data_IF_429940889794
#
_entry.id   IF_429940889794
#
_cell.length_a   1.000
_cell.length_b   1.000
_cell.length_c   1.000
_cell.angle_alpha   90.00
_cell.angle_beta   90.00
_cell.angle_gamma   90.00
#
_symmetry.space_group_name_H-M   'P 1'
#
loop_
_entity.id
_entity.type
_entity.pdbx_description
1 polymer ?
#
# COMPACT_ATOMS: atom_id res chain seq x y z
N UNK A 1 22.44 27.10 0.62
CA UNK A 1 23.13 25.74 0.47
C UNK A 1 21.49 25.36 1.04
N UNK A 2 20.87 24.81 0.61
CA UNK A 2 19.75 24.02 0.35
C UNK A 2 20.14 22.61 1.46
N UNK A 3 19.56 22.64 2.58
CA UNK A 3 20.05 21.30 3.42
C UNK A 3 19.91 19.42 2.44
N UNK A 4 21.17 19.19 2.19
CA UNK A 4 20.71 17.85 1.73
C UNK A 4 19.81 16.59 2.27
N UNK A 5 19.13 16.78 3.44
CA UNK A 5 18.91 16.04 4.19
C UNK A 5 17.30 15.94 4.24
N UNK A 6 16.74 14.89 4.62
CA UNK A 6 15.15 14.88 4.31
C UNK A 6 14.46 16.30 5.07
N UNK A 7 13.18 16.09 4.56
CA UNK A 7 12.18 17.76 5.19
C UNK A 7 11.38 16.71 6.19
N UNK A 8 11.03 17.73 6.75
CA UNK A 8 10.08 17.66 7.87
C UNK A 8 8.48 17.23 7.11
N UNK A 9 8.05 17.51 6.08
CA UNK A 9 6.59 17.26 5.70
C UNK A 9 6.77 16.00 5.27
N UNK A 10 6.07 14.66 5.67
CA UNK A 10 6.23 13.52 4.71
C UNK A 10 5.79 13.24 3.26
N UNK A 11 5.15 14.25 3.20
CA UNK A 11 4.18 14.39 1.81
C UNK A 11 5.57 15.35 0.35
N UNK A 12 5.86 16.29 1.28
CA UNK A 12 6.85 16.96 0.43
C UNK A 12 8.40 15.95 0.27
N UNK A 13 8.85 15.24 1.68
CA UNK A 13 9.67 14.27 1.69
C UNK A 13 9.15 13.01 0.35
N UNK A 14 8.31 12.72 0.35
CA UNK A 14 8.22 11.44 -0.90
C UNK A 14 7.90 12.22 -2.02
N UNK A 15 7.79 13.24 -2.65
CA UNK A 15 7.95 13.95 -3.46
C UNK A 15 9.43 13.76 -4.01
N UNK A 16 10.78 14.68 -2.75
CA UNK A 16 11.86 14.61 -3.01
C UNK A 16 12.37 13.31 -3.52
N UNK A 17 12.17 12.43 -2.37
CA UNK A 17 12.79 10.83 -3.28
C UNK A 17 12.66 10.25 -4.32
N UNK A 18 10.72 10.43 -4.74
CA UNK A 18 10.41 10.08 -5.84
C UNK A 18 10.94 10.89 -7.19
N UNK A 19 11.25 12.54 -6.75
CA UNK A 19 12.40 12.74 -8.09
C UNK A 19 13.46 12.91 -8.14
N UNK A 20 14.50 12.17 -7.12
CA UNK A 20 15.76 11.50 -7.09
C UNK A 20 15.79 10.54 -7.38
N UNK A 21 14.76 9.37 -7.32
CA UNK A 21 14.94 8.06 -7.54
C UNK A 21 14.07 8.39 -9.35
N UNK A 22 13.88 9.03 -9.92
CA UNK A 22 13.69 9.42 -11.27
C UNK A 22 15.21 9.77 -11.88
N UNK A 23 15.67 10.92 -11.21
CA UNK A 23 16.99 11.38 -11.82
C UNK A 23 17.85 10.61 -11.93
N UNK A 24 18.05 9.50 -10.46
CA UNK A 24 18.89 8.16 -11.03
C UNK A 24 18.65 6.95 -11.42
N UNK A 25 17.15 6.71 -12.68
CA UNK A 25 16.59 6.29 -13.16
C UNK A 25 16.63 4.88 -12.37
N UNK A 26 15.82 4.81 -10.47
CA UNK A 26 15.89 3.85 -9.88
C UNK A 26 14.47 3.69 -9.86
N UNK A 27 13.65 2.64 -10.30
CA UNK A 27 12.17 2.04 -10.32
C UNK A 27 11.72 2.16 -8.46
N UNK A 28 11.40 2.93 -8.03
CA UNK A 28 10.56 2.98 -6.90
C UNK A 28 8.86 3.57 -6.88
N UNK A 29 7.91 3.01 -6.45
CA UNK A 29 6.60 3.65 -6.52
C UNK A 29 6.29 3.49 -4.91
N UNK A 30 5.91 4.63 -4.78
CA UNK A 30 5.24 5.01 -3.18
C UNK A 30 3.87 4.11 -3.04
N UNK A 31 3.74 3.93 -1.88
CA UNK A 31 2.55 3.07 -1.44
C UNK A 31 2.34 3.46 -0.32
N UNK A 32 0.86 3.30 0.39
CA UNK A 32 0.60 3.12 1.80
C UNK A 32 -0.28 4.56 1.67
N UNK A 33 -0.47 5.00 2.76
CA UNK A 33 -1.42 6.63 2.92
C UNK A 33 -0.30 7.84 2.14
N UNK A 34 0.43 7.85 2.00
CA UNK A 34 1.48 8.73 0.87
C UNK A 34 1.38 9.09 0.19
N UNK A 35 0.86 7.82 -0.68
CA UNK A 35 0.76 6.89 -2.24
C UNK A 35 -0.74 7.55 -2.33
N UNK A 36 -1.48 7.41 -1.51
CA UNK A 36 -2.84 7.49 -1.50
C UNK A 36 -3.09 8.91 -1.49
N UNK A 37 -2.14 10.00 -0.54
CA UNK A 37 -2.60 11.41 -0.58
C UNK A 37 -2.20 11.86 -2.28
N UNK A 38 -0.94 11.78 -2.47
CA UNK A 38 -0.48 12.42 -3.47
C UNK A 38 -1.92 11.93 -4.86
N UNK A 39 -2.09 10.51 -5.28
CA UNK A 39 -2.84 10.25 -5.80
C UNK A 39 -4.27 10.59 -6.02
N UNK A 40 -4.68 10.95 -4.72
CA UNK A 40 -6.26 11.10 -4.75
C UNK A 40 -6.51 12.85 -3.98
N UNK A 41 -6.84 13.75 -5.14
CA UNK A 41 -7.09 14.86 -4.40
C UNK A 41 -8.10 15.45 -3.25
N UNK A 42 -9.21 14.37 -2.91
CA UNK A 42 -10.33 13.77 -1.77
C UNK A 42 -8.87 14.08 -0.43
N UNK A 43 -8.08 13.81 -0.38
CA UNK A 43 -7.23 13.26 0.94
C UNK A 43 -6.54 14.47 1.12
N UNK A 44 -6.85 15.70 0.52
CA UNK A 44 -5.92 16.92 1.15
C UNK A 44 -7.25 17.70 1.68
N UNK A 45 -8.67 17.70 1.62
CA UNK A 45 -9.48 17.85 3.06
C UNK A 45 -9.99 17.59 3.44
N UNK A 46 -10.79 17.99 4.62
CA UNK A 46 -11.62 17.76 5.44
C UNK A 46 -13.22 16.79 4.68
N UNK A 47 -13.51 15.30 4.97
CA UNK A 47 -13.03 14.50 6.53
C UNK A 47 -12.18 14.06 6.14
N UNK A 48 -11.33 13.47 5.16
CA UNK A 48 -10.63 12.46 4.28
C UNK A 48 -9.03 13.26 4.90
N UNK A 49 -8.82 14.75 5.23
CA UNK A 49 -7.35 15.11 5.17
C UNK A 49 -7.05 14.50 7.17
N UNK A 50 -5.56 14.15 6.61
CA UNK A 50 -5.10 13.25 7.87
C UNK A 50 -3.37 13.58 8.30
N UNK A 51 -2.69 13.31 9.13
CA UNK A 51 -1.71 13.36 9.09
C UNK A 51 -0.47 12.13 8.99
N UNK A 52 0.15 11.92 8.23
CA UNK A 52 1.27 11.17 7.13
C UNK A 52 2.22 10.71 8.41
N UNK A 53 3.10 9.56 8.60
CA UNK A 53 4.11 9.44 9.45
C UNK A 53 5.20 9.23 8.24
N UNK A 54 5.22 7.66 8.37
CA UNK A 54 5.98 6.70 7.56
C UNK A 54 5.93 6.53 6.15
N UNK A 55 6.58 6.33 5.25
CA UNK A 55 6.65 6.34 3.95
C UNK A 55 7.08 4.72 3.71
N UNK A 56 6.28 4.28 2.51
CA UNK A 56 6.07 3.02 2.18
C UNK A 56 6.18 3.38 0.85
N UNK A 57 7.62 2.53 0.43
CA UNK A 57 7.74 1.89 -1.23
C UNK A 57 7.70 0.49 -1.40
N UNK A 58 7.49 0.57 -3.20
CA UNK A 58 7.37 -0.99 -3.46
C UNK A 58 8.96 -0.46 -4.44
N UNK A 59 9.93 -1.55 -4.70
CA UNK A 59 10.59 -1.55 -6.27
C UNK A 59 10.85 -2.72 -6.55
N UNK A 60 11.17 -3.04 -8.12
CA UNK A 60 12.09 -4.14 -8.73
C UNK A 60 12.64 -4.64 -8.34
N UNK A 61 12.97 -5.56 -7.84
CA UNK A 61 14.38 -6.47 -7.39
C UNK A 61 15.81 -6.15 -7.95
N UNK A 62 15.67 -5.76 -9.76
CA UNK A 62 16.89 -5.05 -9.78
C UNK A 62 17.21 -4.11 -9.52
N UNK A 63 16.29 -3.37 -8.80
CA UNK A 63 17.01 -1.91 -8.75
C UNK A 63 17.59 -1.70 -7.59
N UNK A 64 17.36 -3.15 -6.47
CA UNK A 64 17.76 -3.23 -4.82
C UNK A 64 19.22 -2.73 -4.70
N UNK A 65 19.82 -2.71 -5.30
CA UNK A 65 21.59 -2.24 -4.83
C UNK A 65 21.06 -0.59 -5.59
N UNK A 66 20.39 0.21 -6.12
CA UNK A 66 20.54 1.68 -6.56
C UNK A 66 19.63 1.93 -5.17
N UNK A 67 18.83 1.54 -4.83
CA UNK A 67 17.86 2.16 -3.76
C UNK A 67 18.95 1.52 -2.20
N UNK A 68 19.67 0.64 -2.34
CA UNK A 68 20.30 0.90 -0.88
C UNK A 68 21.97 1.51 -1.17
N UNK A 69 22.07 2.17 -2.58
CA UNK A 69 23.02 3.84 -2.15
C UNK A 69 22.00 4.67 -2.58
N UNK A 70 20.79 4.64 -2.57
CA UNK A 70 20.09 6.32 -2.75
C UNK A 70 19.53 6.68 -1.47
N UNK A 71 19.20 6.15 -0.65
CA UNK A 71 18.69 6.66 0.48
C UNK A 71 19.38 7.04 1.51
N UNK A 72 20.97 6.59 1.30
CA UNK A 72 21.86 7.00 2.35
C UNK A 72 22.32 8.26 1.87
N UNK A 73 22.18 8.69 0.13
CA UNK A 73 22.96 9.70 -0.38
C UNK A 73 22.20 11.04 -0.44
N UNK A 74 20.52 10.46 0.40
CA UNK A 74 19.20 11.63 0.73
C UNK A 74 19.31 11.96 2.35
N UNK A 75 20.34 10.90 3.34
CA UNK A 75 20.41 10.99 4.76
C UNK A 75 19.73 10.74 5.07
N UNK A 76 18.96 9.31 4.93
CA UNK A 76 18.78 8.03 5.18
C UNK A 76 19.72 7.17 6.26
N UNK A 77 19.41 6.88 7.04
CA UNK A 77 19.90 5.79 7.65
C UNK A 77 19.73 4.18 7.25
N UNK A 78 20.47 3.56 7.09
CA UNK A 78 20.34 2.34 6.36
C UNK A 78 20.20 0.99 7.77
N UNK A 79 18.97 0.53 8.27
CA UNK A 79 18.93 -1.17 9.25
C UNK A 79 19.58 -2.17 8.58
N UNK A 80 21.11 -1.73 8.82
CA UNK A 80 21.98 -3.07 7.97
C UNK A 80 21.69 -4.48 8.56
N UNK A 81 21.19 -4.64 9.96
CA UNK A 81 20.76 -5.91 10.43
C UNK A 81 19.18 -6.38 10.26
N UNK A 82 18.28 -5.28 9.37
CA UNK A 82 17.19 -5.72 8.95
C UNK A 82 17.50 -5.81 7.40
N UNK A 83 18.37 -5.04 6.95
CA UNK A 83 18.69 -5.33 5.77
C UNK A 83 19.09 -6.70 4.91
N UNK A 84 20.19 -7.10 6.05
CA UNK A 84 21.06 -8.47 5.89
C UNK A 84 20.13 -9.31 5.76
N UNK A 85 19.29 -9.40 7.15
CA UNK A 85 18.58 -11.02 6.94
C UNK A 85 16.91 -10.45 5.97
N UNK A 86 15.86 -9.57 5.86
CA UNK A 86 15.24 -9.65 5.41
C UNK A 86 15.70 -8.44 3.67
N UNK A 87 16.72 -8.43 3.71
CA UNK A 87 16.86 -7.35 1.97
C UNK A 87 16.51 -8.25 1.08
N UNK A 88 15.74 -9.25 0.69
CA UNK A 88 15.91 -10.34 -0.75
C UNK A 88 13.80 -9.56 -1.25
N UNK A 89 13.26 -9.28 0.58
CA UNK A 89 11.92 -8.98 0.42
C UNK A 89 11.56 -7.58 0.98
N UNK A 90 11.92 -7.15 1.62
CA UNK A 90 12.43 -5.58 2.60
C UNK A 90 13.29 -5.02 2.70
N UNK A 91 13.58 -3.65 2.41
CA UNK A 91 14.21 -2.79 3.16
C UNK A 91 13.80 -1.60 3.86
N UNK A 92 14.64 -1.64 4.83
CA UNK A 92 14.18 -0.39 5.82
C UNK A 92 15.65 0.83 6.11
N UNK A 93 14.81 1.90 6.53
CA UNK A 93 15.86 3.26 6.52
C UNK A 93 14.78 4.01 7.64
N UNK A 94 15.86 4.92 7.73
CA UNK A 94 15.67 5.96 9.16
C UNK A 94 15.96 7.35 8.71
N UNK A 95 14.75 8.26 9.23
CA UNK A 95 15.04 9.35 9.33
C UNK A 95 15.39 9.99 10.41
N UNK A 96 16.45 10.23 10.94
CA UNK A 96 16.50 10.20 12.18
C UNK A 96 15.98 11.67 13.02
N UNK A 97 16.44 12.48 11.70
CA UNK A 97 16.22 13.76 12.15
C UNK A 97 14.34 14.19 12.07
N UNK A 98 13.59 13.13 11.96
CA UNK A 98 11.90 13.56 11.91
C UNK A 98 11.73 12.23 12.50
N UNK A 99 12.71 11.13 12.96
CA UNK A 99 11.88 9.87 13.46
C UNK A 99 10.72 9.18 12.55
N UNK A 100 11.16 9.22 11.14
CA UNK A 100 10.72 8.60 10.17
C UNK A 100 10.86 7.20 9.45
N UNK A 101 10.12 6.07 9.42
CA UNK A 101 10.34 5.34 8.90
C UNK A 101 10.02 5.14 7.46
N UNK A 102 10.98 4.64 7.01
CA UNK A 102 10.61 3.91 5.15
C UNK A 102 11.18 2.62 5.07
N UNK A 103 9.61 1.93 4.72
CA UNK A 103 9.82 0.78 4.26
C UNK A 103 10.06 0.87 2.89
N UNK A 104 10.64 0.00 2.36
CA UNK A 104 10.32 -0.62 0.61
C UNK A 104 10.50 -1.93 0.52
N UNK A 105 9.69 -2.20 -0.08
CA UNK A 105 8.75 -3.76 -0.75
C UNK A 105 9.43 -4.04 -1.89
N UNK A 106 10.06 -5.27 -1.75
CA UNK A 106 10.46 -5.62 -3.13
C UNK A 106 10.12 -6.91 -3.87
N UNK A 107 9.56 -6.65 -5.13
CA UNK A 107 8.69 -7.14 -6.12
C UNK A 107 7.06 -7.68 -5.69
N UNK A 108 6.94 -7.46 -4.50
CA UNK A 108 5.74 -7.82 -3.46
C UNK A 108 5.78 -7.18 -2.20
N UNK A 109 4.47 -6.36 -1.95
CA UNK A 109 3.55 -6.29 -0.91
C UNK A 109 3.52 -7.57 0.14
N UNK A 110 4.01 -7.61 1.26
CA UNK A 110 3.96 -8.90 2.24
C UNK A 110 3.53 -8.44 3.77
N UNK A 111 2.21 -8.68 3.81
CA UNK A 111 1.94 -8.24 4.79
C UNK A 111 1.04 -9.74 5.44
N UNK A 112 -0.25 -8.86 6.10
CA UNK A 112 -1.08 -10.09 5.91
C UNK A 112 -1.40 -10.91 5.05
N UNK A 113 -1.42 -10.44 3.84
CA UNK A 113 -1.53 -11.35 2.44
C UNK A 113 -0.17 -10.65 1.36
N UNK A 114 0.34 -11.73 0.66
CA UNK A 114 1.22 -11.24 -0.58
C UNK A 114 0.33 -10.84 -1.83
N UNK A 115 0.97 -9.80 -2.38
CA UNK A 115 0.02 -8.91 -3.00
C UNK A 115 1.69 -8.81 -4.58
N UNK A 116 1.71 -9.64 -5.53
CA UNK A 116 2.92 -9.58 -6.44
C UNK A 116 2.56 -8.49 -7.30
N UNK A 117 3.71 -7.52 -6.90
CA UNK A 117 3.73 -6.56 -7.75
C UNK A 117 5.00 -6.45 -8.66
N UNK A 118 5.32 -7.64 -9.47
CA UNK A 118 6.09 -7.93 -10.41
C UNK A 118 5.48 -7.53 -11.86
N UNK A 119 6.24 -6.46 -12.56
CA UNK A 119 5.34 -6.05 -14.09
C UNK A 119 4.27 -4.77 -13.93
N UNK A 120 4.03 -5.04 -12.32
CA UNK A 120 3.35 -3.39 -11.90
C UNK A 120 3.77 -2.19 -11.63
N UNK A 121 5.16 -2.07 -11.58
CA UNK A 121 6.31 -0.85 -10.95
C UNK A 121 6.69 -0.15 -12.25
N UNK A 122 6.53 -0.51 -13.77
CA UNK A 122 7.24 -0.02 -14.47
C UNK A 122 6.45 1.24 -15.21
N UNK A 123 5.37 1.73 -14.81
CA UNK A 123 4.49 2.87 -15.45
C UNK A 123 4.86 4.17 -14.77
N UNK A 124 4.71 5.23 -15.22
CA UNK A 124 4.79 6.53 -15.25
C UNK A 124 4.61 7.25 -14.08
N UNK A 125 5.00 8.32 -13.13
CA UNK A 125 4.40 8.56 -11.82
C UNK A 125 5.11 8.11 -10.47
N UNK A 126 4.94 8.65 -9.52
CA UNK A 126 5.79 8.47 -8.58
C UNK A 126 5.01 7.22 -7.05
N UNK A 127 4.00 7.28 -7.84
CA UNK A 127 2.85 6.21 -7.04
C UNK A 127 3.06 5.14 -7.70
N UNK A 128 2.57 3.78 -6.64
CA UNK A 128 1.94 2.33 -7.66
C UNK A 128 0.50 2.82 -8.49
N UNK A 129 -0.03 2.21 -8.90
CA UNK A 129 -1.26 2.21 -9.33
C UNK A 129 -2.47 2.33 -8.41
N UNK A 130 -3.71 2.91 -8.59
CA UNK A 130 -4.98 2.68 -7.88
C UNK A 130 -5.27 1.44 -7.47
N UNK A 131 -4.91 0.61 -8.59
CA UNK A 131 -5.25 -0.92 -7.80
C UNK A 131 -4.62 -1.09 -6.87
N UNK A 132 -3.10 -0.82 -7.16
CA UNK A 132 -2.17 -1.28 -5.56
C UNK A 132 -2.27 -0.53 -4.54
N UNK A 133 -2.62 0.41 -4.99
CA UNK A 133 -2.66 1.24 -3.42
C UNK A 133 -4.18 0.82 -2.87
N UNK A 134 -5.20 0.52 -3.20
CA UNK A 134 -5.98 0.25 -2.67
C UNK A 134 -6.03 -1.37 -2.20
N UNK A 135 -4.61 -2.31 -2.62
CA UNK A 135 -4.66 -4.05 -2.51
C UNK A 135 -3.98 -3.46 -1.65
N UNK A 136 -3.06 -2.52 -1.47
CA UNK A 136 -1.72 -2.46 0.00
C UNK A 136 -2.96 -2.11 1.42
N UNK A 137 -3.96 -1.58 1.33
CA UNK A 137 -4.58 -1.09 2.48
C UNK A 137 -5.80 -2.45 2.73
N UNK A 138 -6.17 -3.02 1.69
CA UNK A 138 -7.53 -3.98 1.82
C UNK A 138 -6.98 -5.58 1.34
N UNK A 139 -5.85 -6.00 1.95
CA UNK A 139 -5.12 -7.18 2.33
C UNK A 139 -4.96 -6.99 3.76
N UNK A 140 -5.37 -6.03 4.54
CA UNK A 140 -4.43 -6.09 6.00
C UNK A 140 -5.89 -6.34 6.75
N UNK A 141 -5.21 -7.28 7.96
CA UNK A 141 -6.48 -8.31 8.31
C UNK A 141 -7.02 -6.60 9.50
N UNK A 142 -6.65 -6.16 10.48
CA UNK A 142 -6.59 -5.12 11.18
C UNK A 142 -6.68 -3.82 10.79
N UNK A 143 -7.66 -3.54 9.69
CA UNK A 143 -7.79 -1.72 9.51
C UNK A 143 -7.80 -1.34 10.28
N UNK A 144 -6.90 0.32 10.63
CA UNK A 144 -7.75 1.38 11.24
C UNK A 144 -8.54 1.88 10.48
N UNK A 145 -8.84 3.21 11.37
CA UNK A 145 -9.25 4.29 11.11
C UNK A 145 -8.84 5.12 9.82
N UNK A 146 -7.35 5.13 9.79
CA UNK A 146 -6.60 5.74 8.90
C UNK A 146 -6.71 5.18 7.41
N UNK A 147 -6.28 3.60 7.42
CA UNK A 147 -6.67 3.10 6.31
C UNK A 147 -7.64 3.21 6.03
N UNK A 148 -9.16 2.76 6.38
CA UNK A 148 -10.58 3.27 5.34
C UNK A 148 -10.47 4.65 5.03
N UNK A 149 -10.40 5.68 5.87
CA UNK A 149 -10.06 6.90 4.97
C UNK A 149 -8.95 7.11 3.84
N UNK A 150 -8.26 6.70 4.08
CA UNK A 150 -7.47 6.62 2.41
C UNK A 150 -8.17 6.00 1.48
N UNK A 151 -8.74 4.65 2.06
CA UNK A 151 -9.40 3.54 1.04
C UNK A 151 -10.85 4.69 0.91
N UNK A 152 -11.38 5.38 1.09
CA UNK A 152 -12.35 6.72 1.12
C UNK A 152 -12.09 7.54 0.15
N UNK A 153 -11.00 8.26 0.17
CA UNK A 153 -10.51 9.25 -0.83
C UNK A 153 -9.90 8.27 -2.02
N UNK A 154 -9.49 7.34 -1.79
CA UNK A 154 -9.03 6.65 -2.97
C UNK A 154 -10.38 6.46 -4.30
N UNK A 155 -11.59 5.67 -3.27
CA UNK A 155 -12.46 4.87 -3.97
C UNK A 155 -13.48 6.39 -5.01
N UNK A 156 -13.33 7.64 -3.79
CA UNK A 156 -13.98 8.68 -4.71
C UNK A 156 -12.62 9.83 -5.42
N UNK A 157 -11.93 9.14 -5.65
CA UNK A 157 -11.20 9.99 -6.60
C UNK A 157 -10.82 8.92 -8.26
N UNK A 158 -11.27 7.88 -7.84
CA UNK A 158 -10.64 6.96 -8.69
C UNK A 158 -11.65 5.84 -9.44
N UNK A 159 -11.84 5.88 -10.74
CA UNK A 159 -13.54 5.00 -11.11
C UNK A 159 -12.67 3.74 -11.14
N UNK A 160 -13.71 2.46 -11.32
CA UNK A 160 -13.44 1.58 -11.72
C UNK A 160 -12.97 1.03 -13.48
N UNK A 161 -12.21 0.85 -13.94
CA UNK A 161 -12.13 0.70 -14.87
C UNK A 161 -11.20 -0.72 -15.68
N UNK A 162 -11.05 -1.17 -16.09
CA UNK A 162 -10.11 -2.35 -16.88
C UNK A 162 -8.67 -1.16 -17.69
N UNK A 163 -7.60 -1.46 -17.70
CA UNK A 163 -6.70 -1.27 -18.37
C UNK A 163 -6.06 -0.07 -18.28
N UNK A 164 -6.45 0.75 -17.31
CA UNK A 164 -5.72 2.24 -16.67
C UNK A 164 -4.68 1.99 -15.89
N UNK A 165 -3.77 2.71 -15.90
CA UNK A 165 -2.69 2.87 -14.61
C UNK A 165 -3.39 3.93 -13.77
N UNK A 166 -4.51 4.63 -13.87
CA UNK A 166 -5.29 5.27 -13.70
C UNK A 166 -6.66 5.16 -12.47
N UNK A 167 -7.23 4.01 -12.68
CA UNK A 167 -8.04 3.11 -12.39
C UNK A 167 -7.73 2.22 -11.51
N UNK A 168 -8.50 1.85 -11.11
CA UNK A 168 -8.82 0.61 -10.00
C UNK A 168 -9.29 -0.61 -11.31
N UNK A 169 -8.48 -1.74 -11.54
CA UNK A 169 -8.65 -3.14 -11.95
C UNK A 169 -9.21 -3.71 -11.22
N UNK A 170 -11.21 -4.09 -11.21
CA UNK A 170 -11.35 -5.01 -11.06
C UNK A 170 -10.92 -6.29 -10.94
N UNK A 171 -10.90 -6.81 -12.21
CA UNK A 171 -10.66 -7.69 -13.02
C UNK A 171 -9.29 -8.43 -12.72
N UNK A 172 -8.57 -7.25 -12.07
CA UNK A 172 -6.75 -7.51 -11.96
C UNK A 172 -7.37 -8.38 -10.10
N UNK A 173 -7.85 -7.31 -9.05
CA UNK A 173 -8.63 -7.80 -7.80
C UNK A 173 -9.22 -8.89 -7.75
N UNK A 174 -10.18 -8.85 -8.92
CA UNK A 174 -10.51 -10.58 -9.06
C UNK A 174 -9.93 -11.87 -8.84
N UNK A 175 -8.66 -11.83 -10.56
CA UNK A 175 -8.01 -12.50 -10.10
C UNK A 175 -6.80 -12.99 -8.78
N UNK A 176 -6.52 -12.22 -8.61
CA UNK A 176 -5.71 -12.25 -6.88
C UNK A 176 -6.86 -13.02 -5.64
N UNK A 177 -8.28 -12.51 -5.83
CA UNK A 177 -8.64 -13.35 -4.95
C UNK A 177 -9.25 -14.17 -5.62
N UNK A 178 -9.50 -15.14 -6.58
CA UNK A 178 -10.01 -15.99 -6.85
C UNK A 178 -9.07 -17.36 -7.41
N UNK A 179 -7.72 -16.93 -6.82
CA UNK A 179 -6.25 -17.67 -6.16
C UNK A 179 -6.27 -17.92 -4.95
N UNK A 180 -6.48 -17.27 -3.77
CA UNK A 180 -6.28 -17.62 -2.43
C UNK A 180 -7.50 -17.12 -1.71
N UNK A 181 -8.48 -18.07 -1.09
CA UNK A 181 -9.69 -17.86 -0.57
C UNK A 181 -9.43 -16.80 0.64
N UNK A 182 -7.77 -17.07 1.51
CA UNK A 182 -7.59 -15.81 2.71
C UNK A 182 -7.67 -14.23 2.00
N UNK A 183 -7.16 -14.16 0.38
CA UNK A 183 -7.27 -12.62 0.20
C UNK A 183 -8.85 -12.56 0.09
N UNK A 184 -9.65 -13.35 -0.24
CA UNK A 184 -10.94 -13.38 -0.64
C UNK A 184 -11.67 -12.82 0.60
N UNK A 185 -11.54 -13.53 1.51
CA UNK A 185 -11.71 -13.08 3.04
C UNK A 185 -11.75 -11.89 3.44
N UNK A 186 -10.38 -11.78 3.47
CA UNK A 186 -9.67 -10.56 3.64
C UNK A 186 -10.32 -9.32 3.24
N UNK A 187 -10.95 -9.37 1.79
CA UNK A 187 -11.73 -8.45 1.00
C UNK A 187 -12.94 -8.17 1.30
N UNK A 188 -13.38 -8.95 1.67
CA UNK A 188 -15.04 -9.46 2.19
C UNK A 188 -15.10 -8.47 3.44
N UNK A 189 -14.78 -8.98 4.16
CA UNK A 189 -14.07 -8.20 5.73
C UNK A 189 -14.25 -6.63 5.65
N UNK A 190 -13.03 -7.01 5.23
CA UNK A 190 -12.61 -5.04 4.89
C UNK A 190 -13.37 -4.11 3.98
N UNK A 191 -13.76 -4.93 3.27
CA UNK A 191 -15.08 -4.27 2.32
C UNK A 191 -16.69 -3.59 3.28
N UNK A 192 -17.07 -5.18 3.77
CA UNK A 192 -17.97 -4.23 5.17
C UNK A 192 -17.36 -3.55 6.01
N UNK A 193 -15.88 -3.74 6.76
CA UNK A 193 -15.83 -2.45 7.46
C UNK A 193 -15.73 -1.24 6.89
N UNK A 194 -15.47 -0.75 5.83
CA UNK A 194 -15.04 0.44 4.94
C UNK A 194 -16.80 0.81 4.82
N UNK A 195 -17.62 -0.24 4.54
CA UNK A 195 -19.14 0.12 3.88
C UNK A 195 -19.75 1.05 5.50
N UNK A 196 -19.44 0.43 6.24
CA UNK A 196 -20.13 1.00 7.61
C UNK A 196 -19.42 1.98 8.24
N UNK A 197 -17.92 2.34 7.94
CA UNK A 197 -17.36 3.41 8.17
C UNK A 197 -17.79 4.77 7.21
N UNK A 198 -18.56 4.55 6.55
CA UNK A 198 -19.30 5.51 5.14
C UNK A 198 -19.95 6.19 5.92
N UNK A 199 -21.18 5.93 6.91
CA UNK A 199 -21.81 6.73 7.33
C UNK A 199 -21.62 7.70 8.69
N UNK A 200 -20.44 7.37 8.56
CA UNK A 200 -19.69 8.67 10.14
C UNK A 200 -19.04 9.42 9.08
N UNK A 201 -18.77 10.09 8.05
CA UNK A 201 -18.19 10.41 7.10
C UNK A 201 -19.22 11.30 5.94
N UNK A 202 -18.95 12.60 5.80
CA UNK A 202 -18.99 13.52 5.16
C UNK A 202 -18.63 13.27 3.47
N UNK A 203 -19.26 12.66 2.85
CA UNK A 203 -18.38 12.22 1.80
C UNK A 203 -19.85 11.93 1.04
N UNK A 204 -19.38 11.75 -0.64
CA UNK A 204 -20.34 10.97 -1.95
C UNK A 204 -19.94 9.56 -1.42
N UNK A 205 -21.02 8.98 -0.23
CA UNK A 205 -21.17 7.79 -0.01
C UNK A 205 -22.03 6.82 -1.12
N UNK A 206 -22.11 7.54 -2.16
CA UNK A 206 -23.31 6.75 -2.81
C UNK A 206 -22.30 6.36 -4.00
N UNK A 207 -21.29 7.17 -4.34
CA UNK A 207 -20.27 6.99 -5.32
C UNK A 207 -19.37 6.00 -5.12
N UNK A 208 -19.07 5.65 -3.74
CA UNK A 208 -17.87 5.29 -2.76
C UNK A 208 -18.51 3.47 -3.05
N UNK A 209 -19.81 3.16 -2.52
CA UNK A 209 -20.80 2.27 -2.11
C UNK A 209 -20.62 1.85 -3.83
N UNK A 210 -20.91 2.37 -4.70
CA UNK A 210 -21.17 1.66 -6.18
C UNK A 210 -19.64 1.32 -6.53
N UNK A 211 -18.44 1.89 -6.51
CA UNK A 211 -17.41 1.51 -6.52
C UNK A 211 -17.24 -0.03 -6.16
N UNK A 212 -17.23 0.11 -4.68
CA UNK A 212 -17.04 -1.01 -3.70
C UNK A 212 -17.84 -2.58 -4.94
N UNK A 213 -19.31 -2.32 -5.04
CA UNK A 213 -20.14 -3.09 -5.36
C UNK A 213 -19.97 -3.53 -6.57
N UNK A 214 -18.97 -2.29 -7.69
CA UNK A 214 -18.45 -3.44 -8.93
C UNK A 214 -17.62 -4.04 -8.73
N UNK A 215 -16.18 -3.44 -7.93
CA UNK A 215 -15.60 -4.39 -7.51
C UNK A 215 -15.28 -5.51 -7.00
N UNK A 216 -16.50 -5.72 -6.13
CA UNK A 216 -16.90 -6.96 -5.45
C UNK A 216 -17.91 -7.84 -6.17
N UNK A 217 -18.66 -7.52 -7.45
CA UNK A 217 -19.28 -7.66 -8.34
C UNK A 217 -18.09 -8.69 -9.25
N UNK A 218 -17.14 -8.38 -9.78
CA UNK A 218 -16.37 -8.79 -10.16
C UNK A 218 -15.17 -10.22 -9.91
N UNK A 219 -15.15 -9.58 -8.25
CA UNK A 219 -14.57 -10.49 -7.20
C UNK A 219 -15.67 -11.30 -7.48
N UNK A 220 -16.87 -11.99 -7.19
CA UNK A 220 -17.89 -12.56 -6.43
C UNK A 220 -18.21 -13.14 -7.93
N UNK A 221 -18.07 -12.99 -9.32
CA UNK A 221 -18.52 -13.97 -10.71
C UNK A 221 -17.17 -14.44 -11.17
N UNK A 222 -15.71 -14.27 -10.36
CA UNK A 222 -14.71 -15.05 -10.76
C UNK A 222 -14.98 -16.57 -10.68
N UNK A 223 -14.45 -17.22 -11.24
CA UNK A 223 -14.51 -19.00 -11.16
C UNK A 223 -13.45 -19.19 -10.14
N UNK A 224 -13.67 -20.02 -9.06
CA UNK A 224 -12.72 -20.32 -7.94
C UNK A 224 -12.76 -21.97 -8.22
N UNK A 225 -10.88 -22.24 -8.19
CA UNK A 225 -10.66 -23.43 -8.38
C UNK A 225 -10.77 -24.03 -7.19
N UNK A 226 -10.72 -25.51 -7.33
CA UNK A 226 -10.70 -26.54 -6.74
C UNK A 226 -10.26 -26.19 -5.09
N UNK A 227 -8.98 -25.57 -5.13
CA UNK A 227 -7.84 -25.68 -3.67
C UNK A 227 -8.91 -24.45 -2.94
N UNK A 228 -9.20 -23.46 -3.87
CA UNK A 228 -10.08 -22.32 -3.46
C UNK A 228 -11.16 -22.73 -2.69
N UNK A 229 -12.17 -23.27 -3.52
CA UNK A 229 -13.31 -24.03 -2.36
C UNK A 229 -13.35 -25.14 -1.34
N UNK A 230 -11.80 -26.25 -1.33
CA UNK A 230 -11.33 -26.06 -0.28
C UNK A 230 -11.25 -25.97 0.89
N UNK A 231 -10.07 -24.78 0.65
CA UNK A 231 -9.51 -23.78 1.47
C UNK A 231 -11.17 -23.13 2.00
N UNK A 232 -11.91 -22.63 2.00
CA UNK A 232 -13.52 -22.07 2.10
C UNK A 232 -13.93 -22.78 2.82
N UNK A 233 -14.04 -24.11 2.77
CA UNK A 233 -14.74 -25.05 3.77
C UNK A 233 -14.24 -25.11 5.45
N UNK A 234 -12.80 -24.76 5.22
CA UNK A 234 -12.13 -24.85 6.34
C UNK A 234 -13.08 -23.42 7.20
N UNK A 235 -12.56 -22.70 6.29
CA UNK A 235 -13.08 -21.11 7.17
C UNK A 235 -12.51 -20.58 8.06
N UNK A 236 -12.50 -19.80 9.22
CA UNK A 236 -11.54 -19.28 10.19
C UNK A 236 -11.17 -20.35 11.14
N UNK A 237 -11.63 -21.48 11.10
CA UNK A 237 -11.11 -22.50 11.81
C UNK A 237 -9.63 -22.68 11.93
N UNK A 238 -8.86 -22.07 11.24
CA UNK A 238 -7.42 -22.20 11.07
C UNK A 238 -7.36 -20.76 9.84
N UNK A 239 -6.33 -20.06 10.68
CA UNK A 239 -5.97 -18.92 10.78
C UNK A 239 -5.84 -18.20 9.09
N UNK A 240 -6.07 -17.16 8.69
CA UNK A 240 -6.07 -17.20 7.50
C UNK A 240 -5.41 -15.65 6.92
N UNK A 241 -4.89 -15.30 8.12
CA UNK A 241 -3.74 -13.60 7.38
C UNK A 241 -2.57 -14.24 8.13
N UNK A 242 -1.26 -13.17 7.56
CA UNK A 242 0.03 -13.51 8.54
C UNK A 242 0.10 -12.16 9.05
N UNK A 243 0.74 -12.26 10.07
CA UNK A 243 0.62 -10.87 10.73
C UNK A 243 1.95 -10.06 10.87
N UNK A 244 1.88 -8.56 10.11
CA UNK A 244 3.50 -7.87 9.95
C UNK A 244 3.97 -8.17 10.81
N UNK A 245 5.76 -8.76 10.29
CA UNK A 245 6.63 -8.43 11.04
C UNK A 245 6.64 -6.76 11.10
N UNK A 246 6.70 -6.91 12.74
CA UNK A 246 7.07 -5.75 13.23
C UNK A 246 8.34 -5.22 13.33
N UNK A 247 8.10 -4.08 12.75
CA UNK A 247 10.37 -3.59 12.87
C UNK A 247 10.65 -2.53 13.62
N UNK A 248 10.79 -2.80 14.98
CA UNK A 248 10.88 -2.12 16.21
C UNK A 248 11.75 -1.01 15.53
N UNK A 249 10.99 -0.09 15.78
CA UNK A 249 12.18 1.83 15.78
C UNK A 249 12.87 1.54 16.77
N UNK A 250 14.49 2.00 16.77
CA UNK A 250 15.10 1.88 17.95
C UNK A 250 14.79 3.26 18.18
N UNK A 251 14.07 3.88 18.27
CA UNK A 251 13.19 5.06 18.88
C UNK A 251 11.85 4.75 19.67
N UNK A 252 11.31 3.79 19.59
CA UNK A 252 10.59 3.61 20.46
C UNK A 252 10.81 2.68 21.63
N UNK A 253 10.19 3.51 23.16
CA UNK A 253 10.83 2.19 24.39
C UNK A 253 9.86 1.37 24.46
N UNK A 254 10.82 0.57 25.15
CA UNK A 254 9.88 -0.54 25.56
C UNK A 254 9.32 -0.43 26.58
N UNK A 255 7.82 -0.93 26.16
CA UNK A 255 6.84 -0.82 26.83
C UNK A 255 6.99 -1.95 27.88
#
# INVERSE_FOLDING_TARGET
MGGNGPLEDPIAEAERIASAARAARVGIKLLGGAGIHIHSPSAHRAPLKRKYGDLDYAMPKRDRKAVLALFPALGYEADERFNLMQGDRRLYFFDNAHTRQVDVFIDAIRMSHIIDLRGRLDHEGPCASPSDLLLSKLQIYEMNRKDLVDLTALLLDHPVAAGSDEAIDAEYIARLAADDWRFYHALEVNIEKLDATLDELDVDRELVRSRLAEIWKAVDAKAKPLKWRLRAQVGDRVRWYELPEEVRSPYQPDE
#
